data_IF_187296162698
#
_entry.id   IF_187296162698
#
_cell.length_a   1.000
_cell.length_b   1.000
_cell.length_c   1.000
_cell.angle_alpha   90.00
_cell.angle_beta   90.00
_cell.angle_gamma   90.00
#
_symmetry.space_group_name_H-M   'P 1'
#
loop_
_entity.id
_entity.type
_entity.pdbx_description
1 polymer ?
#
# COMPACT_ATOMS: atom_id res chain seq x y z
N UNK A 1 -4.67 -3.71 11.06
CA UNK A 1 -3.96 -3.85 10.53
C UNK A 1 -4.07 -5.05 9.87
N UNK A 2 -4.33 -5.09 8.03
CA UNK A 2 -4.45 -6.68 7.51
C UNK A 2 -3.66 -7.17 7.25
N UNK A 3 -3.29 -8.38 7.20
CA UNK A 3 -2.91 -9.78 7.44
C UNK A 3 -1.47 -10.20 6.56
N UNK A 4 -1.32 -9.20 4.94
CA UNK A 4 -0.45 -9.16 4.20
C UNK A 4 0.26 -8.12 4.59
N UNK A 5 -0.24 -6.71 5.32
CA UNK A 5 0.88 -6.07 5.68
C UNK A 5 1.51 -6.61 6.93
N UNK A 6 0.89 -7.50 7.84
CA UNK A 6 1.85 -8.35 8.89
C UNK A 6 2.26 -8.88 8.77
N UNK A 7 2.57 -9.91 7.82
CA UNK A 7 2.94 -10.82 7.06
C UNK A 7 4.60 -10.13 6.74
N UNK A 8 4.61 -9.18 5.71
CA UNK A 8 5.54 -8.30 4.98
C UNK A 8 6.14 -8.13 5.95
N UNK A 9 5.56 -7.31 6.97
CA UNK A 9 6.16 -5.77 7.86
C UNK A 9 6.73 -6.69 9.29
N UNK A 10 6.36 -8.04 10.22
CA UNK A 10 6.83 -8.43 10.94
C UNK A 10 7.89 -9.20 10.62
N UNK A 11 7.94 -10.06 9.03
CA UNK A 11 8.84 -11.28 8.78
C UNK A 11 8.83 -12.30 9.31
N UNK A 12 7.96 -12.70 10.17
CA UNK A 12 8.29 -13.72 11.11
C UNK A 12 8.30 -13.79 11.98
N UNK A 13 8.28 -12.25 13.26
CA UNK A 13 8.45 -11.93 14.16
C UNK A 13 6.85 -12.12 14.81
N UNK A 14 6.76 -12.46 16.18
CA UNK A 14 5.44 -12.41 16.99
C UNK A 14 4.43 -11.24 16.99
N UNK A 15 5.63 -10.04 16.81
CA UNK A 15 5.11 -8.54 17.61
C UNK A 15 6.36 -7.46 17.51
N UNK A 16 6.20 -6.12 17.12
CA UNK A 16 7.29 -5.25 17.26
C UNK A 16 7.84 -4.96 18.52
N UNK A 17 9.37 -4.54 18.80
CA UNK A 17 9.49 -4.74 19.83
C UNK A 17 9.14 -3.00 20.74
N UNK A 18 8.69 -1.90 19.89
CA UNK A 18 8.37 -0.86 20.55
C UNK A 18 6.82 -0.37 19.50
N UNK A 19 6.10 0.47 19.91
CA UNK A 19 5.12 1.03 19.53
C UNK A 19 5.43 1.78 18.10
N UNK A 20 7.00 2.80 18.38
CA UNK A 20 7.69 3.50 17.60
C UNK A 20 7.89 2.99 15.91
N UNK A 21 8.24 1.50 16.56
CA UNK A 21 9.18 0.74 15.19
C UNK A 21 7.65 0.02 14.57
N UNK A 22 6.47 -0.08 15.14
CA UNK A 22 5.31 -0.39 14.47
C UNK A 22 4.67 0.82 13.90
N UNK A 23 4.47 1.68 14.03
CA UNK A 23 4.27 2.75 13.64
C UNK A 23 5.22 3.31 11.93
N UNK A 24 6.39 2.97 11.83
CA UNK A 24 7.41 3.57 10.81
C UNK A 24 7.28 1.84 10.24
N UNK A 25 7.40 0.91 10.38
CA UNK A 25 7.33 -0.20 9.60
C UNK A 25 5.81 0.22 9.04
N UNK A 26 4.38 -0.15 9.53
CA UNK A 26 3.58 0.14 8.53
C UNK A 26 3.68 1.51 7.66
N UNK A 27 3.86 2.75 8.52
CA UNK A 27 4.06 4.00 7.85
C UNK A 27 4.98 3.24 5.89
N UNK A 28 6.19 2.87 6.49
CA UNK A 28 6.99 2.37 5.26
C UNK A 28 6.44 1.51 4.21
N UNK A 29 5.42 0.28 4.88
CA UNK A 29 4.77 -0.38 3.80
C UNK A 29 3.46 -0.04 3.45
N UNK A 30 2.28 0.93 3.65
CA UNK A 30 1.28 2.19 3.46
C UNK A 30 1.85 2.50 2.38
N UNK A 31 3.18 3.17 2.04
CA UNK A 31 3.84 4.01 1.13
C UNK A 31 3.77 3.95 0.14
N UNK A 32 4.31 2.57 0.25
CA UNK A 32 5.47 1.68 -0.65
C UNK A 32 4.07 0.53 -1.49
N UNK A 33 3.45 -0.15 -0.87
CA UNK A 33 2.01 -0.33 -1.25
C UNK A 33 1.10 1.13 -1.88
N UNK A 34 0.64 1.99 -1.87
CA UNK A 34 0.01 2.53 -2.37
C UNK A 34 0.41 3.05 -3.61
N UNK A 35 2.32 3.47 -3.43
CA UNK A 35 2.93 4.30 -4.94
C UNK A 35 3.41 2.86 -5.66
N UNK A 36 3.89 2.01 -5.18
CA UNK A 36 4.86 1.07 -5.86
C UNK A 36 3.94 -0.50 -6.47
N UNK A 37 3.18 -0.84 -5.59
CA UNK A 37 2.63 -2.02 -5.72
C UNK A 37 1.68 -2.74 -6.39
N UNK A 38 2.21 -3.19 -7.45
CA UNK A 38 1.61 -3.43 -9.11
C UNK A 38 0.45 -4.74 -8.30
N UNK A 39 -0.75 -4.56 -8.80
CA UNK A 39 -2.12 -5.18 -8.28
C UNK A 39 -2.21 -5.68 -10.12
N UNK A 40 -2.75 -6.74 -9.67
CA UNK A 40 -3.31 -7.63 -11.23
C UNK A 40 -4.28 -7.23 -11.52
N UNK A 41 -5.68 -7.33 -10.00
CA UNK A 41 -7.15 -6.76 -10.34
C UNK A 41 -6.95 -4.97 -11.16
N UNK A 42 -6.29 -4.34 -10.73
CA UNK A 42 -5.97 -2.98 -10.68
C UNK A 42 -4.99 -2.57 -12.62
N UNK A 43 -5.21 -4.02 -13.50
CA UNK A 43 -4.06 -4.19 -14.44
C UNK A 43 -2.83 -3.96 -14.28
N UNK A 44 -1.80 -4.06 -13.25
CA UNK A 44 -0.86 -4.39 -12.74
C UNK A 44 -0.04 -2.79 -12.42
N UNK A 45 -1.13 -1.83 -12.29
CA UNK A 45 -0.71 -0.54 -11.72
C UNK A 45 -0.65 -0.61 -10.37
N UNK A 46 -0.37 0.58 -9.53
CA UNK A 46 -0.32 0.72 -8.31
C UNK A 46 -1.99 1.27 -7.60
N UNK A 47 -2.35 1.58 -6.57
CA UNK A 47 -3.02 2.29 -6.11
C UNK A 47 -3.36 3.15 -6.74
N UNK A 48 -2.47 3.93 -6.38
CA UNK A 48 -2.07 5.35 -6.48
C UNK A 48 -2.40 5.89 -8.07
N UNK A 49 -1.65 4.92 -8.96
CA UNK A 49 -1.40 5.57 -10.38
C UNK A 49 -2.92 4.87 -10.66
N UNK A 50 -3.65 3.91 -10.20
CA UNK A 50 -5.04 3.28 -10.70
C UNK A 50 -6.15 4.63 -10.75
N UNK A 51 -5.79 5.46 -9.20
CA UNK A 51 -7.37 6.11 -8.69
C UNK A 51 -6.84 7.42 -9.86
N UNK A 52 -5.45 7.72 -9.94
CA UNK A 52 -5.48 8.90 -10.85
C UNK A 52 -5.68 8.86 -12.20
N UNK A 53 -5.73 7.47 -13.03
CA UNK A 53 -6.12 7.53 -14.14
C UNK A 53 -7.84 7.40 -14.18
N UNK A 54 -8.34 6.83 -13.25
CA UNK A 54 -9.85 7.35 -12.85
C UNK A 54 -10.35 8.29 -12.83
N UNK A 55 -9.60 9.53 -11.67
CA UNK A 55 -9.81 10.84 -11.62
C UNK A 55 -9.69 11.64 -13.75
N UNK A 56 -7.96 11.54 -14.12
CA UNK A 56 -7.95 11.91 -15.37
C UNK A 56 -9.14 11.52 -16.48
N UNK A 57 -9.22 10.33 -16.54
CA UNK A 57 -10.94 9.88 -17.24
C UNK A 57 -11.75 10.55 -16.82
N UNK A 58 -12.26 10.82 -15.98
CA UNK A 58 -13.29 11.55 -15.01
C UNK A 58 -13.34 13.31 -15.50
N UNK A 59 -12.47 13.47 -15.36
CA UNK A 59 -11.99 15.19 -15.85
C UNK A 59 -12.13 15.31 -17.31
N UNK A 60 -11.73 14.71 -18.24
CA UNK A 60 -11.14 14.73 -19.29
C UNK A 60 -12.97 14.56 -20.24
N UNK A 61 -13.98 13.98 -19.42
CA UNK A 61 -14.79 13.48 -20.04
C UNK A 61 -16.15 14.49 -19.76
N UNK A 62 -16.01 15.61 -18.49
CA UNK A 62 -16.47 16.70 -18.36
C UNK A 62 -15.94 18.03 -19.59
#
# INVERSE_FOLDING_TARGET
MCRTSKRETLQGAKRWSSAREARLAVFKWITRYNTRRRHSALGYLSPNDYEQRTVDRVLLAA
#
